data_IF_686713056907
#
_entry.id   IF_686713056907
#
_cell.length_a   1.000
_cell.length_b   1.000
_cell.length_c   1.000
_cell.angle_alpha   90.00
_cell.angle_beta   90.00
_cell.angle_gamma   90.00
#
_symmetry.space_group_name_H-M   'P 1'
#
loop_
_entity.id
_entity.type
_entity.pdbx_description
1 polymer ?
#
# COMPACT_ATOMS: atom_id res chain seq x y z
N UNK A 1 16.47 2.36 -21.99
CA UNK A 1 15.15 2.20 -21.04
C UNK A 1 15.20 3.31 -20.05
N UNK A 2 13.82 4.43 -20.23
CA UNK A 2 14.13 5.11 -18.67
C UNK A 2 12.95 4.44 -17.81
N UNK A 3 13.02 4.78 -16.51
CA UNK A 3 12.04 4.80 -15.30
C UNK A 3 11.89 5.59 -14.69
N UNK A 4 10.86 5.85 -14.12
CA UNK A 4 10.43 6.97 -13.55
C UNK A 4 10.57 6.46 -11.93
N UNK A 5 10.78 7.48 -11.51
CA UNK A 5 10.99 6.51 -9.52
C UNK A 5 10.09 8.06 -8.94
N UNK A 6 9.53 8.08 -8.28
CA UNK A 6 8.47 9.06 -7.48
C UNK A 6 9.18 8.69 -5.87
N UNK A 7 10.50 9.55 -5.60
CA UNK A 7 11.12 9.86 -4.07
C UNK A 7 10.69 11.13 -3.62
N UNK A 8 9.81 10.96 -2.50
CA UNK A 8 9.89 12.52 -1.36
C UNK A 8 9.00 13.34 -2.16
N UNK A 9 7.84 13.28 -3.01
CA UNK A 9 7.64 13.62 -3.72
C UNK A 9 8.30 14.49 -5.02
N UNK A 10 9.41 13.85 -5.64
CA UNK A 10 10.19 14.36 -6.58
C UNK A 10 9.74 12.53 -7.75
N UNK A 11 10.07 13.55 -8.66
CA UNK A 11 9.96 12.54 -9.65
C UNK A 11 11.05 12.54 -10.68
N UNK A 12 12.33 11.55 -10.41
CA UNK A 12 13.37 11.43 -11.08
C UNK A 12 13.23 10.15 -12.33
N UNK A 13 13.84 10.67 -13.09
CA UNK A 13 14.38 9.83 -14.29
C UNK A 13 15.33 8.90 -13.77
N UNK A 14 15.16 7.66 -14.19
CA UNK A 14 16.36 6.41 -14.44
C UNK A 14 16.65 6.27 -15.67
N UNK A 15 17.99 6.67 -16.09
CA UNK A 15 18.11 6.03 -17.57
C UNK A 15 18.98 4.96 -17.47
N UNK A 16 18.67 3.46 -18.00
CA UNK A 16 19.14 2.44 -17.82
C UNK A 16 19.73 2.08 -19.39
N UNK A 17 21.11 1.37 -19.37
CA UNK A 17 21.20 0.85 -21.59
C UNK A 17 20.40 -0.37 -21.49
N UNK A 18 19.93 0.05 -22.78
CA UNK A 18 19.24 -0.93 -23.61
C UNK A 18 19.92 -2.47 -23.40
N UNK A 19 21.25 -2.41 -23.79
CA UNK A 19 21.74 -3.54 -23.91
C UNK A 19 21.76 -4.12 -22.05
N UNK A 20 21.58 -3.52 -21.07
CA UNK A 20 21.32 -4.39 -20.07
C UNK A 20 19.82 -5.03 -20.09
N UNK A 21 18.96 -3.93 -20.24
CA UNK A 21 17.86 -4.51 -20.42
C UNK A 21 17.79 -5.65 -21.13
N UNK A 22 17.97 -5.75 -22.45
CA UNK A 22 17.83 -6.94 -23.15
C UNK A 22 18.93 -8.11 -22.37
N UNK A 23 19.80 -7.86 -21.86
CA UNK A 23 20.69 -9.19 -21.13
C UNK A 23 19.55 -9.66 -19.93
N UNK A 24 19.26 -8.20 -19.15
CA UNK A 24 17.76 -8.67 -18.22
C UNK A 24 16.56 -10.20 -18.33
N UNK A 25 16.28 -9.20 -19.74
CA UNK A 25 15.30 -10.09 -20.83
C UNK A 25 15.27 -11.24 -20.50
N UNK A 26 16.73 -11.80 -21.11
CA UNK A 26 17.00 -12.83 -21.66
C UNK A 26 17.18 -13.69 -20.14
N UNK A 27 18.39 -13.44 -19.51
CA UNK A 27 18.34 -14.19 -18.04
C UNK A 27 16.76 -14.50 -17.23
N UNK A 28 15.70 -13.43 -17.61
CA UNK A 28 14.18 -13.70 -17.08
C UNK A 28 13.32 -14.69 -17.61
N UNK A 29 14.34 -15.35 -18.59
CA UNK A 29 13.42 -16.29 -19.91
C UNK A 29 12.23 -15.46 -20.57
N UNK A 30 12.39 -14.30 -20.75
CA UNK A 30 11.31 -13.41 -21.59
C UNK A 30 11.93 -12.76 -22.48
N UNK A 31 12.69 -12.86 -23.51
CA UNK A 31 13.51 -12.50 -24.49
C UNK A 31 12.27 -11.86 -25.45
N UNK A 32 12.74 -10.36 -25.47
CA UNK A 32 11.76 -9.52 -25.97
C UNK A 32 10.86 -8.80 -25.50
N UNK A 33 10.41 -9.22 -24.38
CA UNK A 33 9.93 -8.08 -23.13
C UNK A 33 10.30 -7.20 -22.37
N UNK A 34 10.23 -6.23 -22.84
CA UNK A 34 11.13 -4.85 -21.87
C UNK A 34 10.42 -4.60 -20.82
N UNK A 35 8.88 -4.89 -20.46
CA UNK A 35 8.46 -4.54 -19.99
C UNK A 35 8.21 -5.64 -18.97
N UNK A 36 8.47 -6.56 -18.82
CA UNK A 36 9.39 -7.65 -17.74
C UNK A 36 10.38 -7.38 -17.12
N UNK A 37 11.79 -6.88 -17.50
CA UNK A 37 12.87 -6.14 -17.25
C UNK A 37 12.08 -4.93 -16.33
N UNK A 38 11.13 -3.48 -17.19
CA UNK A 38 11.22 -2.71 -16.44
C UNK A 38 10.49 -2.68 -15.01
N UNK A 39 9.57 -3.77 -14.98
CA UNK A 39 8.84 -4.53 -13.64
C UNK A 39 9.62 -4.78 -12.42
N UNK A 40 10.82 -5.87 -13.15
CA UNK A 40 12.15 -6.94 -12.24
C UNK A 40 12.62 -5.23 -11.51
N UNK A 41 12.88 -4.40 -12.46
CA UNK A 41 13.95 -3.04 -11.76
C UNK A 41 12.43 -1.71 -11.23
N UNK A 42 11.88 -1.78 -11.69
CA UNK A 42 10.72 -1.22 -10.75
C UNK A 42 10.80 -1.82 -9.44
N UNK A 43 10.33 -3.01 -8.95
CA UNK A 43 10.35 -3.71 -8.27
C UNK A 43 11.09 -3.80 -6.99
N UNK A 44 12.35 -3.74 -7.15
CA UNK A 44 13.84 -3.82 -6.62
C UNK A 44 14.28 -2.14 -6.22
N UNK A 45 13.81 -1.16 -6.87
CA UNK A 45 14.12 0.52 -6.74
C UNK A 45 12.66 0.32 -5.80
N UNK A 46 11.71 0.29 -5.95
CA UNK A 46 10.33 0.17 -4.50
C UNK A 46 10.90 -0.54 -3.29
N UNK A 47 11.25 -2.25 -3.73
CA UNK A 47 12.18 -2.46 -2.21
C UNK A 47 12.94 -2.04 -1.75
N UNK A 48 14.24 -1.20 -2.15
CA UNK A 48 14.96 -0.94 -1.56
C UNK A 48 14.65 0.70 -1.06
N UNK A 49 13.76 1.16 -1.33
CA UNK A 49 12.62 2.80 -0.27
C UNK A 49 13.89 3.79 -0.27
N UNK A 50 14.05 3.74 1.08
CA UNK A 50 15.24 5.15 1.67
C UNK A 50 16.72 4.54 1.21
N UNK A 51 16.73 3.41 1.21
CA UNK A 51 18.21 3.17 0.81
C UNK A 51 18.86 3.36 -0.75
N UNK A 52 17.71 4.09 -1.67
CA UNK A 52 17.59 4.28 -3.16
C UNK A 52 19.04 5.68 -2.86
N UNK A 53 19.93 5.78 -3.62
CA UNK A 53 20.78 7.08 -3.71
C UNK A 53 20.30 8.17 -4.20
N UNK A 54 20.44 9.05 -3.55
CA UNK A 54 19.79 10.84 -3.92
C UNK A 54 20.45 10.96 -4.89
N UNK A 55 21.74 10.59 -5.41
CA UNK A 55 22.65 11.23 -6.64
C UNK A 55 23.13 10.19 -7.23
N UNK A 56 23.29 10.13 -8.50
CA UNK A 56 23.90 8.90 -9.22
C UNK A 56 22.53 7.91 -9.58
N UNK A 57 21.81 7.66 -9.23
CA UNK A 57 20.37 6.75 -9.30
C UNK A 57 20.76 6.09 -10.83
N UNK A 58 20.57 6.62 -12.15
CA UNK A 58 21.01 5.99 -13.21
C UNK A 58 22.23 4.71 -12.54
N UNK A 59 23.31 5.13 -12.45
CA UNK A 59 24.74 4.30 -12.22
C UNK A 59 24.16 3.05 -10.86
N UNK A 60 23.84 3.91 -9.80
CA UNK A 60 22.84 2.50 -8.86
C UNK A 60 22.39 1.59 -9.41
N UNK A 61 21.25 1.81 -10.38
CA UNK A 61 20.17 1.02 -11.36
C UNK A 61 20.82 0.15 -12.17
N UNK A 62 21.70 0.93 -12.81
CA UNK A 62 23.01 0.27 -13.90
C UNK A 62 23.55 -0.79 -13.15
N UNK A 63 23.99 -0.72 -11.97
CA UNK A 63 24.39 -1.62 -11.24
C UNK A 63 23.92 -2.62 -10.43
N UNK A 64 22.40 -2.34 -10.21
CA UNK A 64 21.81 -3.72 -10.23
C UNK A 64 21.13 -4.28 -10.72
N UNK A 65 21.16 -3.44 -11.96
CA UNK A 65 20.85 -4.97 -13.59
C UNK A 65 22.55 -5.91 -13.69
N UNK A 66 23.25 -4.78 -13.82
CA UNK A 66 24.53 -5.59 -13.60
C UNK A 66 24.64 -7.02 -12.90
N UNK A 67 24.82 -6.72 -11.38
CA UNK A 67 24.69 -7.23 -10.11
C UNK A 67 23.67 -8.85 -10.88
N UNK A 68 22.10 -8.65 -10.87
CA UNK A 68 21.38 -9.33 -11.27
C UNK A 68 21.38 -10.36 -12.72
N UNK A 69 21.91 -10.02 -13.65
CA UNK A 69 22.38 -10.45 -14.56
C UNK A 69 23.71 -11.24 -14.45
N UNK A 70 24.72 -11.45 -13.91
CA UNK A 70 25.56 -12.26 -13.66
C UNK A 70 24.64 -13.36 -11.71
N UNK A 71 23.83 -12.98 -11.13
CA UNK A 71 23.70 -13.79 -10.55
C UNK A 71 22.84 -15.18 -11.09
N UNK A 72 23.53 -16.18 -10.68
CA UNK A 72 22.53 -17.51 -10.69
C UNK A 72 21.20 -17.62 -10.50
N UNK A 73 21.20 -17.06 -9.02
CA UNK A 73 20.06 -17.26 -8.41
C UNK A 73 18.82 -16.07 -8.55
N UNK A 74 18.88 -15.24 -9.44
CA UNK A 74 17.91 -14.25 -10.41
C UNK A 74 16.70 -14.46 -9.94
N UNK A 75 16.02 -15.59 -10.43
CA UNK A 75 14.52 -15.87 -10.41
C UNK A 75 14.30 -16.41 -8.88
N UNK A 76 14.79 -17.00 -8.16
CA UNK A 76 14.45 -17.33 -6.94
C UNK A 76 14.54 -15.80 -6.41
N UNK A 77 15.10 -14.86 -6.37
CA UNK A 77 15.42 -13.70 -5.81
C UNK A 77 14.11 -12.79 -6.09
N UNK A 78 13.78 -12.82 -7.71
CA UNK A 78 12.20 -11.95 -8.09
C UNK A 78 11.39 -12.91 -7.11
N UNK A 79 11.23 -14.07 -7.43
CA UNK A 79 10.39 -14.74 -6.38
C UNK A 79 10.02 -13.85 -4.97
N UNK A 80 10.85 -14.09 -4.15
CA UNK A 80 11.36 -13.03 -3.27
C UNK A 80 10.63 -12.20 -2.61
N UNK A 81 11.22 -11.35 -4.14
CA UNK A 81 10.92 -9.91 -3.64
C UNK A 81 9.19 -9.36 -3.51
N UNK A 82 8.79 -10.38 -4.92
CA UNK A 82 7.39 -10.24 -5.60
C UNK A 82 6.41 -10.95 -4.14
N UNK A 83 6.91 -11.93 -3.11
CA UNK A 83 6.28 -12.40 -2.00
C UNK A 83 5.93 -11.73 -1.35
N UNK A 84 7.20 -10.78 -0.67
CA UNK A 84 7.73 -9.81 0.17
C UNK A 84 6.85 -8.46 -0.04
N UNK A 85 6.64 -8.08 -1.41
CA UNK A 85 5.61 -7.24 -1.52
C UNK A 85 4.00 -7.37 -1.35
N UNK A 86 3.92 -8.46 -1.86
CA UNK A 86 2.24 -9.08 -1.35
C UNK A 86 1.98 -8.92 -0.09
N UNK A 87 2.86 -9.58 0.79
CA UNK A 87 2.83 -9.80 2.54
C UNK A 87 2.99 -8.26 2.94
N UNK A 88 3.85 -7.28 2.48
CA UNK A 88 3.17 -5.95 2.61
C UNK A 88 1.83 -5.54 2.17
N UNK A 89 1.38 -5.54 1.28
CA UNK A 89 0.43 -4.91 1.03
C UNK A 89 -0.66 -5.39 1.81
N UNK A 90 -0.92 -6.90 1.85
CA UNK A 90 -2.28 -7.54 2.50
C UNK A 90 -1.51 -6.70 4.30
N UNK A 91 -0.68 -7.11 4.57
CA UNK A 91 -0.85 -6.21 6.24
C UNK A 91 -0.41 -4.79 6.01
N UNK A 92 -0.86 -3.65 5.07
CA UNK A 92 -1.46 -2.93 4.83
C UNK A 92 -2.47 -2.94 5.03
N UNK A 93 -3.07 -3.64 3.64
CA UNK A 93 -4.71 -3.70 3.83
C UNK A 93 -5.73 -4.03 5.60
N UNK A 94 -5.05 -5.05 6.21
CA UNK A 94 -5.70 -5.24 7.47
C UNK A 94 -5.13 -3.97 8.28
N UNK A 95 -4.22 -3.44 8.48
CA UNK A 95 -3.95 -2.44 9.03
C UNK A 95 -5.00 -1.39 8.98
N UNK A 96 -5.48 -1.36 7.66
CA UNK A 96 -6.51 -0.05 7.40
C UNK A 96 -8.12 -0.82 7.56
N UNK A 97 -8.14 -1.78 7.52
CA UNK A 97 -9.20 -2.78 8.00
C UNK A 97 -9.87 -2.54 9.53
N UNK A 98 -8.81 -2.54 10.25
CA UNK A 98 -8.42 -2.77 11.45
C UNK A 98 -8.99 -1.23 12.04
N UNK A 99 -7.52 0.20 11.49
CA UNK A 99 -8.41 1.44 11.78
C UNK A 99 -9.28 1.70 11.66
N UNK A 100 -10.01 1.27 10.66
CA UNK A 100 -11.66 1.63 10.41
C UNK A 100 -12.47 1.06 11.18
N UNK A 101 -12.18 -0.30 11.60
CA UNK A 101 -13.06 -0.65 12.68
C UNK A 101 -13.19 0.08 13.81
N UNK A 102 -11.79 0.45 14.61
CA UNK A 102 -11.89 1.26 15.50
C UNK A 102 -12.26 2.30 15.62
N UNK A 103 -12.62 3.46 14.36
CA UNK A 103 -13.48 4.45 13.96
C UNK A 103 -14.76 4.61 14.20
N UNK A 104 -15.43 3.09 13.50
CA UNK A 104 -16.84 2.77 13.73
C UNK A 104 -16.92 2.27 15.01
N UNK A 105 -16.22 1.82 15.83
CA UNK A 105 -16.64 1.22 17.00
C UNK A 105 -16.55 2.39 18.11
N UNK A 106 -15.60 3.51 17.62
CA UNK A 106 -15.82 4.22 18.80
C UNK A 106 -16.39 5.60 18.44
N UNK A 107 -17.28 5.62 17.09
CA UNK A 107 -18.65 6.19 16.91
C UNK A 107 -19.95 5.24 17.41
N UNK A 108 -20.09 4.22 17.66
CA UNK A 108 -20.87 3.30 18.36
C UNK A 108 -21.32 3.42 19.04
N UNK A 109 -20.12 3.64 20.50
CA UNK A 109 -20.14 3.86 21.38
C UNK A 109 -20.47 5.49 21.52
N UNK A 110 -20.13 6.27 21.12
CA UNK A 110 -20.70 7.78 21.27
C UNK A 110 -22.22 7.90 20.78
N UNK A 111 -22.20 7.31 19.68
CA UNK A 111 -24.02 7.25 19.51
C UNK A 111 -25.08 6.25 20.77
N UNK A 112 -24.10 4.94 21.56
CA UNK A 112 -25.29 5.20 22.56
C UNK A 112 -25.37 5.92 23.74
N UNK A 113 -24.15 6.28 24.03
CA UNK A 113 -23.68 7.51 24.78
C UNK A 113 -24.84 8.30 24.91
N UNK A 114 -25.04 9.18 23.74
CA UNK A 114 -25.93 10.07 23.38
C UNK A 114 -27.47 9.49 23.40
N UNK A 115 -27.34 8.21 22.86
CA UNK A 115 -29.18 7.84 23.16
C UNK A 115 -29.85 7.59 24.48
N UNK A 116 -28.72 7.23 25.33
CA UNK A 116 -28.76 7.12 27.13
C UNK A 116 -28.99 8.15 27.46
N UNK A 117 -28.23 9.45 26.98
CA UNK A 117 -28.40 10.95 27.49
C UNK A 117 -29.65 11.54 27.52
N UNK A 118 -29.90 11.14 26.01
CA UNK A 118 -31.71 11.66 25.13
C UNK A 118 -32.81 10.59 26.29
N UNK A 119 -32.52 9.58 26.73
CA UNK A 119 -33.69 8.85 26.92
C UNK A 119 -33.78 9.40 28.42
N UNK A 120 -32.79 10.02 29.23
CA UNK A 120 -33.22 10.61 30.39
C UNK A 120 -33.49 12.20 30.39
N UNK A 121 -33.75 12.56 29.49
CA UNK A 121 -34.18 14.03 29.02
C UNK A 121 -35.62 14.12 29.03
N UNK A 122 -36.26 13.14 28.31
CA UNK A 122 -37.82 13.11 28.16
C UNK A 122 -38.87 12.92 29.68
N UNK A 123 -39.33 14.38 29.01
CA UNK A 123 -40.48 14.26 30.37
C UNK A 123 -41.87 13.38 30.32
N UNK A 124 -41.70 12.54 31.30
CA UNK A 124 -43.42 12.16 31.83
C UNK A 124 -44.16 12.81 31.97
N UNK A 125 -44.97 13.20 30.40
CA UNK A 125 -46.07 14.02 31.28
C UNK A 125 -47.43 12.87 31.70
N UNK A 126 -47.31 12.96 32.79
CA UNK A 126 -48.22 12.44 33.81
C UNK A 126 -49.84 13.09 32.82
N UNK A 127 -50.10 12.32 32.32
CA UNK A 127 -52.08 12.30 31.94
C UNK A 127 -53.25 12.50 32.88
N UNK A 128 -53.28 13.70 33.55
CA UNK A 128 -54.36 13.40 34.53
C UNK A 128 -55.59 12.54 34.42
N UNK A 129 -56.09 12.04 35.34
CA UNK A 129 -57.46 10.84 34.90
C UNK A 129 -58.35 11.52 34.71
N UNK A 130 -59.21 11.32 33.49
CA UNK A 130 -60.69 11.45 33.30
C UNK A 130 -61.20 11.65 33.76
N UNK A 131 -62.03 13.19 34.36
CA UNK A 131 -63.08 12.70 35.27
C UNK A 131 -64.40 12.12 34.82
N UNK A 132 -65.15 11.58 34.49
CA UNK A 132 -66.28 11.18 34.18
C UNK A 132 -67.19 11.61 35.30
N UNK A 133 -68.42 12.54 34.60
CA UNK A 133 -68.85 12.86 35.52
C UNK A 133 -70.36 12.06 35.49
N UNK A 134 -70.05 11.47 36.73
CA UNK A 134 -71.49 10.83 37.70
C UNK A 134 -73.37 11.13 37.45
N UNK A 135 -73.89 10.50 37.33
CA UNK A 135 -75.40 10.71 36.73
C UNK A 135 -75.78 11.70 37.81
#
# INVERSE_FOLDING_TARGET
MNIYVTRAGRRTTVSIEPQLVDYLTIRLGKSGDHDTARRWIQLHIDAAGESVPERGLSRWAQALVLRAIVDPALKSEQERVEDAQQSRLAANLQERRYAQWKRDEAERSRLERRAKEAMKEVPRYKRKPKQVPLP
#
